data_IF_130380121329
#
_entry.id   IF_130380121329
#
_cell.length_a   1.000
_cell.length_b   1.000
_cell.length_c   1.000
_cell.angle_alpha   90.00
_cell.angle_beta   90.00
_cell.angle_gamma   90.00
#
_symmetry.space_group_name_H-M   'P 1'
#
loop_
_entity.id
_entity.type
_entity.pdbx_description
1 polymer ?
#
# COMPACT_ATOMS: atom_id res chain seq x y z
N UNK A 1 9.13 -28.34 -4.26
CA UNK A 1 9.82 -26.83 -4.92
C UNK A 1 9.48 -26.26 -3.31
N UNK A 2 9.78 -25.14 -2.53
CA UNK A 2 9.78 -24.20 -1.79
C UNK A 2 9.08 -23.18 -2.49
N UNK A 3 7.79 -22.79 -2.33
CA UNK A 3 7.09 -21.53 -2.74
C UNK A 3 7.24 -20.05 -2.54
N UNK A 4 8.21 -20.03 -3.53
CA UNK A 4 8.76 -18.49 -3.47
C UNK A 4 8.21 -17.28 -3.56
N UNK A 5 7.74 -16.42 -2.78
CA UNK A 5 7.15 -15.67 -2.44
C UNK A 5 7.69 -14.01 -3.45
N UNK A 6 6.17 -14.03 -4.95
CA UNK A 6 6.92 -12.50 -5.65
C UNK A 6 6.75 -11.48 -5.46
N UNK A 7 7.33 -10.85 -5.90
CA UNK A 7 7.27 -9.26 -5.91
C UNK A 7 6.21 -8.43 -6.39
N UNK A 8 4.94 -7.77 -6.43
CA UNK A 8 4.09 -7.04 -7.23
C UNK A 8 3.96 -5.85 -7.02
N UNK A 9 4.22 -4.62 -8.18
CA UNK A 9 4.07 -3.38 -8.36
C UNK A 9 2.89 -3.04 -9.59
N UNK A 10 2.02 -2.78 -9.08
CA UNK A 10 0.81 -1.72 -9.78
C UNK A 10 0.97 -0.46 -9.57
N UNK A 11 1.42 0.46 -10.03
CA UNK A 11 1.91 2.00 -10.36
C UNK A 11 0.77 2.64 -11.56
N UNK A 12 0.94 3.97 -11.42
CA UNK A 12 0.24 4.73 -12.77
C UNK A 12 -0.23 5.75 -12.29
N UNK A 13 -1.30 6.87 -12.71
CA UNK A 13 -2.27 7.41 -12.61
C UNK A 13 -3.51 6.73 -12.89
N UNK A 14 -4.04 5.95 -13.43
CA UNK A 14 -5.08 5.15 -13.44
C UNK A 14 -5.47 4.58 -12.15
N UNK A 15 -7.07 4.26 -12.32
CA UNK A 15 -7.69 4.01 -11.09
C UNK A 15 -7.42 2.38 -10.93
N UNK A 16 -7.55 1.58 -9.53
CA UNK A 16 -7.71 0.58 -9.43
C UNK A 16 -6.41 0.13 -9.01
N UNK A 17 -5.53 0.48 -8.96
CA UNK A 17 -3.83 0.08 -8.03
C UNK A 17 -4.55 -0.64 -6.92
N UNK A 18 -4.93 0.36 -5.78
CA UNK A 18 -5.45 -0.29 -4.55
C UNK A 18 -6.32 -1.61 -4.34
N UNK A 19 -7.56 -1.11 -5.21
CA UNK A 19 -8.71 -2.26 -5.33
C UNK A 19 -8.29 -2.96 -5.91
N UNK A 20 -6.73 -3.33 -7.28
CA UNK A 20 -6.29 -4.97 -7.27
C UNK A 20 -5.74 -5.14 -6.17
N UNK A 21 -4.53 -4.51 -5.41
CA UNK A 21 -4.24 -4.81 -4.05
C UNK A 21 -4.98 -5.54 -3.24
N UNK A 22 -6.23 -4.80 -2.85
CA UNK A 22 -6.87 -5.30 -1.96
C UNK A 22 -7.80 -6.49 -2.37
N UNK A 23 -8.31 -6.96 -3.42
CA UNK A 23 -8.64 -8.05 -4.56
C UNK A 23 -7.62 -8.95 -4.18
N UNK A 24 -6.31 -9.13 -4.55
CA UNK A 24 -5.28 -9.90 -3.87
C UNK A 24 -5.05 -10.06 -2.28
N UNK A 25 -5.71 -9.60 -1.80
CA UNK A 25 -5.51 -9.61 -0.47
C UNK A 25 -6.77 -10.87 0.03
N UNK A 26 -7.72 -10.20 -0.38
CA UNK A 26 -9.16 -11.37 0.01
C UNK A 26 -9.15 -12.47 -0.22
N UNK A 27 -8.23 -12.63 -1.71
CA UNK A 27 -7.92 -13.83 -2.43
C UNK A 27 -6.87 -15.19 -1.55
N UNK A 28 -6.02 -14.32 -1.10
CA UNK A 28 -5.71 -14.69 0.04
C UNK A 28 -6.34 -15.53 1.02
N UNK A 29 -7.11 -14.56 1.88
CA UNK A 29 -7.85 -14.38 2.95
C UNK A 29 -8.41 -15.98 2.94
N UNK A 30 -9.01 -15.93 1.17
CA UNK A 30 -10.10 -16.88 0.60
C UNK A 30 -9.04 -18.42 0.71
N UNK A 31 -7.81 -18.08 0.56
CA UNK A 31 -6.81 -19.42 0.60
C UNK A 31 -6.44 -19.77 1.94
N UNK A 32 -6.76 -19.47 3.39
CA UNK A 32 -6.10 -19.29 4.56
C UNK A 32 -4.82 -18.51 4.83
N UNK A 33 -4.47 -17.88 3.97
CA UNK A 33 -2.85 -17.21 4.27
C UNK A 33 -3.29 -15.89 4.86
N UNK A 34 -2.31 -15.80 6.04
CA UNK A 34 -2.08 -14.56 6.58
C UNK A 34 -1.75 -13.35 6.10
N UNK A 35 -2.63 -12.66 6.22
CA UNK A 35 -2.57 -11.22 5.19
C UNK A 35 -2.16 -9.84 6.37
N UNK A 36 -1.14 -9.25 5.82
CA UNK A 36 -0.31 -8.29 6.86
C UNK A 36 -0.83 -6.86 5.46
N UNK A 37 -1.11 -5.91 5.74
CA UNK A 37 -1.99 -4.63 5.15
C UNK A 37 -1.20 -3.70 5.55
N UNK A 38 -0.29 -2.46 4.84
CA UNK A 38 -0.23 -1.18 5.36
C UNK A 38 -0.24 -0.52 4.33
N UNK A 39 -1.15 0.51 4.60
CA UNK A 39 -1.66 1.78 3.71
C UNK A 39 -0.80 3.22 4.42
N UNK A 40 0.23 3.34 3.68
CA UNK A 40 0.69 5.05 3.91
C UNK A 40 -0.37 5.82 3.26
N UNK A 41 -0.33 6.87 3.99
CA UNK A 41 -0.63 8.27 2.99
C UNK A 41 -2.42 8.30 3.50
N UNK A 42 -2.97 7.00 3.71
CA UNK A 42 -4.49 7.26 4.43
C UNK A 42 -4.64 6.94 5.58
N UNK A 43 -5.56 8.10 6.18
CA UNK A 43 -6.51 7.49 7.45
C UNK A 43 -7.61 7.49 7.10
N UNK A 44 -8.67 7.99 6.19
CA UNK A 44 -9.89 8.08 6.00
C UNK A 44 -10.71 6.97 5.60
N UNK A 45 -12.09 7.13 6.14
CA UNK A 45 -12.67 5.61 5.81
C UNK A 45 -12.68 4.63 4.05
N UNK A 46 -12.72 3.70 4.48
CA UNK A 46 -12.74 2.83 3.38
C UNK A 46 -13.06 1.94 3.33
N UNK A 47 -14.34 1.56 2.65
CA UNK A 47 -15.47 0.56 2.78
C UNK A 47 -14.96 -1.18 2.78
N UNK A 48 -13.59 -0.98 2.17
CA UNK A 48 -13.16 -2.82 2.25
C UNK A 48 -12.03 -2.88 3.50
N UNK A 49 -11.34 -2.00 4.26
CA UNK A 49 -10.70 -2.14 5.33
C UNK A 49 -11.17 -3.13 6.35
N UNK A 50 -12.76 -2.54 6.68
CA UNK A 50 -13.54 -3.45 8.12
C UNK A 50 -13.58 -4.77 7.51
N UNK A 51 -14.20 -4.84 6.54
CA UNK A 51 -13.95 -6.17 5.54
C UNK A 51 -13.35 -7.19 5.72
N UNK A 52 -11.92 -6.61 5.35
CA UNK A 52 -10.83 -7.67 5.12
C UNK A 52 -10.06 -8.05 6.94
N UNK A 53 -10.45 -7.05 7.97
CA UNK A 53 -10.20 -7.11 9.05
C UNK A 53 -11.11 -8.19 9.74
N UNK A 54 -12.42 -8.41 9.22
CA UNK A 54 -13.33 -9.37 9.68
C UNK A 54 -13.24 -10.49 8.92
N UNK A 55 -12.17 -10.61 8.11
CA UNK A 55 -11.96 -11.85 7.22
C UNK A 55 -10.76 -12.12 7.88
N UNK A 56 -9.86 -11.27 8.34
CA UNK A 56 -9.00 -11.97 9.31
C UNK A 56 -7.44 -11.44 8.66
N UNK A 57 -7.52 -10.22 8.30
CA UNK A 57 -6.17 -9.39 8.02
C UNK A 57 -5.99 -8.62 8.91
N UNK A 58 -4.47 -8.35 9.15
CA UNK A 58 -4.27 -7.38 10.12
C UNK A 58 -3.71 -6.28 9.12
N UNK A 59 -4.73 -5.12 9.34
CA UNK A 59 -4.26 -3.44 8.47
C UNK A 59 -3.82 -2.63 9.55
N UNK A 60 -2.98 -2.00 9.03
CA UNK A 60 -2.11 -0.56 9.63
C UNK A 60 -2.17 0.21 8.54
N UNK A 61 -2.64 1.27 9.32
CA UNK A 61 -3.10 2.54 8.66
C UNK A 61 -3.16 3.94 9.53
N UNK A 62 -3.04 4.87 8.82
CA UNK A 62 -3.31 6.05 9.42
C UNK A 62 -2.30 6.97 8.82
N UNK A 63 -2.58 8.52 9.52
CA UNK A 63 -1.73 9.19 9.49
C UNK A 63 -2.01 10.48 10.38
N UNK A 64 -0.98 11.06 11.13
CA UNK A 64 -1.12 12.43 11.84
C UNK A 64 -1.97 13.43 11.54
N UNK A 65 -3.42 13.65 11.80
CA UNK A 65 -3.94 14.58 11.33
C UNK A 65 -5.29 14.32 9.73
N UNK A 66 -5.55 15.64 8.90
CA UNK A 66 -6.49 15.22 8.12
C UNK A 66 -6.45 15.55 7.31
N UNK A 67 -5.05 16.36 6.82
CA UNK A 67 -3.97 17.23 6.18
C UNK A 67 -3.80 16.47 5.26
N UNK A 68 -3.69 16.67 3.67
CA UNK A 68 -2.95 15.97 3.12
C UNK A 68 -1.56 16.55 2.77
N UNK A 69 -0.33 15.94 2.75
CA UNK A 69 1.47 15.99 2.71
C UNK A 69 1.62 17.55 2.24
N UNK A 70 1.05 17.90 1.13
CA UNK A 70 1.38 19.37 0.58
C UNK A 70 0.56 20.28 1.95
N UNK A 71 -0.11 20.09 2.42
CA UNK A 71 -1.05 21.13 3.40
C UNK A 71 -0.16 21.13 4.63
N UNK A 72 0.80 19.44 5.53
CA UNK A 72 1.16 19.95 6.82
C UNK A 72 2.39 20.70 6.96
N UNK A 73 2.64 21.18 7.73
CA UNK A 73 3.85 21.38 8.75
C UNK A 73 4.72 20.69 8.78
N UNK A 74 6.39 21.06 8.97
CA UNK A 74 7.07 20.06 9.14
C UNK A 74 7.11 19.34 10.11
N UNK A 75 6.53 19.88 11.47
CA UNK A 75 5.67 19.05 12.90
C UNK A 75 5.10 17.74 12.18
N UNK A 76 3.96 18.54 11.76
CA UNK A 76 3.06 17.26 11.41
C UNK A 76 3.34 15.93 10.23
N UNK A 77 4.17 16.57 9.61
CA UNK A 77 5.19 15.28 8.56
C UNK A 77 5.76 14.63 9.19
N UNK A 78 6.67 15.40 10.06
CA UNK A 78 7.49 14.20 11.35
C UNK A 78 6.75 13.39 12.18
N UNK A 79 5.40 13.81 12.56
CA UNK A 79 4.37 13.05 13.39
C UNK A 79 3.95 11.77 12.31
N UNK A 80 3.51 11.90 10.94
CA UNK A 80 3.04 11.10 9.46
C UNK A 80 4.00 10.44 9.51
N UNK A 81 5.82 10.57 9.29
CA UNK A 81 6.31 9.58 9.01
C UNK A 81 7.00 8.50 10.28
N UNK A 82 6.74 9.36 11.49
CA UNK A 82 7.03 8.63 12.71
C UNK A 82 6.35 7.59 12.83
N UNK A 83 4.76 7.83 12.29
CA UNK A 83 3.63 6.66 12.86
C UNK A 83 3.61 5.28 12.09
N UNK A 84 4.15 6.10 10.63
CA UNK A 84 4.22 5.04 9.20
C UNK A 84 5.02 4.25 9.05
N UNK A 85 6.64 4.72 9.95
CA UNK A 85 7.91 3.98 10.46
C UNK A 85 7.35 2.83 11.27
N UNK A 86 6.51 3.21 12.27
CA UNK A 86 6.17 2.64 13.44
C UNK A 86 4.94 1.13 12.69
N UNK A 87 4.38 2.03 12.00
CA UNK A 87 3.32 0.54 11.73
C UNK A 87 4.36 -0.48 10.66
N UNK A 88 5.09 -0.24 9.87
CA UNK A 88 5.73 -0.69 8.94
C UNK A 88 6.69 -1.47 9.53
N UNK A 89 7.68 -1.46 10.77
CA UNK A 89 7.89 -1.96 11.48
C UNK A 89 7.66 -3.05 12.25
N UNK A 90 6.44 -2.56 12.73
CA UNK A 90 5.16 -4.15 13.39
C UNK A 90 4.79 -4.66 12.25
N UNK A 91 4.12 -4.16 10.81
CA UNK A 91 4.07 -5.01 10.02
C UNK A 91 5.25 -6.26 9.64
N UNK A 92 6.59 -5.72 9.42
CA UNK A 92 7.28 -6.54 9.61
C UNK A 92 8.23 -7.73 10.13
N UNK A 93 7.60 -7.45 11.64
CA UNK A 93 7.48 -8.64 12.44
C UNK A 93 6.25 -9.36 13.01
N UNK A 94 5.75 -9.38 12.05
CA UNK A 94 4.18 -10.58 11.44
C UNK A 94 5.06 -11.35 10.82
N UNK A 95 4.12 -12.43 11.31
CA UNK A 95 4.25 -13.45 10.13
C UNK A 95 3.69 -13.28 8.85
N UNK A 96 3.63 -13.61 8.14
CA UNK A 96 2.50 -13.32 6.81
C UNK A 96 2.57 -13.67 5.68
N UNK A 97 2.09 -14.51 4.91
CA UNK A 97 1.97 -15.24 3.65
C UNK A 97 1.79 -13.85 2.46
N UNK A 98 1.59 -13.24 2.94
CA UNK A 98 1.06 -11.67 2.17
C UNK A 98 1.11 -10.52 2.22
N UNK A 99 2.18 -9.44 2.22
CA UNK A 99 1.79 -8.21 2.69
C UNK A 99 2.23 -7.44 1.96
N UNK A 100 1.17 -6.29 1.98
CA UNK A 100 0.47 -5.60 0.77
C UNK A 100 1.00 -3.74 1.44
N UNK A 101 1.90 -3.26 0.98
CA UNK A 101 2.19 -1.65 1.38
C UNK A 101 1.65 -0.66 0.20
N UNK A 102 0.52 -0.70 0.74
CA UNK A 102 -0.71 0.38 -0.18
C UNK A 102 0.43 1.91 -0.34
N UNK A 103 0.35 2.89 -1.07
CA UNK A 103 0.82 4.05 -1.54
C UNK A 103 2.40 4.28 -1.14
N UNK A 104 2.89 2.66 -1.42
CA UNK A 104 4.32 2.73 -1.17
C UNK A 104 5.47 3.78 -1.83
N UNK A 105 5.00 3.48 -2.91
CA UNK A 105 5.67 4.82 -3.51
C UNK A 105 5.61 5.96 -3.79
N UNK A 106 4.40 6.40 -3.21
CA UNK A 106 4.23 7.88 -3.00
C UNK A 106 4.54 8.55 -1.62
N UNK A 107 4.43 7.25 -0.19
CA UNK A 107 5.09 7.71 0.31
C UNK A 107 7.24 7.47 -0.12
N UNK A 108 7.09 7.13 -0.49
CA UNK A 108 8.88 7.21 -0.85
C UNK A 108 9.45 8.48 -1.43
N UNK A 109 8.22 8.92 -2.30
CA UNK A 109 8.73 10.19 -3.12
C UNK A 109 8.60 11.45 -2.24
N UNK A 110 7.62 11.30 -1.78
CA UNK A 110 7.10 12.82 -0.19
C UNK A 110 7.92 12.27 0.55
N UNK A 111 8.87 11.03 0.78
CA UNK A 111 9.94 11.22 2.04
C UNK A 111 9.14 11.37 3.27
N UNK A 112 7.78 10.68 3.23
CA UNK A 112 7.25 10.16 4.17
C UNK A 112 6.69 8.92 4.79
N UNK A 113 8.27 8.28 4.39
CA UNK A 113 8.79 6.70 5.55
C UNK A 113 10.34 6.28 5.18
N UNK A 114 10.44 5.77 6.16
CA UNK A 114 12.30 5.97 6.25
C UNK A 114 12.23 4.95 4.91
N UNK A 115 12.97 5.20 3.95
CA UNK A 115 14.11 5.01 2.68
C UNK A 115 14.15 3.65 3.27
N UNK A 116 15.37 3.62 3.82
CA UNK A 116 16.11 2.07 4.48
C UNK A 116 14.99 1.03 4.72
N UNK A 117 14.22 1.56 5.79
CA UNK A 117 13.29 0.31 6.60
C UNK A 117 12.41 0.25 5.53
N UNK A 118 11.59 1.05 4.42
CA UNK A 118 10.92 0.53 2.98
C UNK A 118 11.86 -0.17 2.14
N UNK A 119 12.81 -0.15 1.72
CA UNK A 119 13.85 -1.19 1.29
C UNK A 119 14.23 -2.17 1.79
N UNK A 120 14.17 -2.04 3.23
CA UNK A 120 14.54 -3.88 3.61
C UNK A 120 13.15 -4.48 3.75
N UNK A 121 11.84 -3.73 4.01
CA UNK A 121 11.03 -4.55 3.67
C UNK A 121 10.35 -5.55 2.76
N UNK A 122 10.53 -4.69 1.61
CA UNK A 122 10.52 -5.24 0.22
C UNK A 122 11.74 -6.01 0.00
N UNK A 123 12.66 -5.99 0.01
CA UNK A 123 13.92 -6.53 -0.09
C UNK A 123 14.63 -7.59 0.46
N UNK A 124 14.33 -7.62 1.44
CA UNK A 124 14.77 -8.49 3.06
C UNK A 124 13.87 -9.22 3.59
N UNK A 125 12.59 -9.07 3.05
CA UNK A 125 11.56 -10.23 3.22
C UNK A 125 11.64 -11.82 3.46
N UNK A 126 10.49 -12.11 4.02
CA UNK A 126 10.83 -13.76 4.09
C UNK A 126 10.96 -14.44 2.80
N UNK A 127 11.38 -15.31 2.28
CA UNK A 127 11.87 -16.01 0.66
C UNK A 127 10.68 -16.30 -0.01
N UNK A 128 9.73 -16.43 1.05
CA UNK A 128 8.30 -17.34 0.95
C UNK A 128 7.30 -16.15 0.65
N UNK A 129 7.30 -15.18 1.35
CA UNK A 129 6.22 -14.00 1.39
C UNK A 129 5.86 -13.37 0.30
N UNK A 130 4.65 -13.11 -0.54
CA UNK A 130 4.25 -12.55 -1.30
C UNK A 130 4.46 -10.95 -1.07
N UNK A 131 4.62 -10.16 -1.97
CA UNK A 131 4.79 -8.96 -1.51
C UNK A 131 3.82 -7.76 -2.70
N UNK A 132 2.93 -6.87 -2.03
CA UNK A 132 2.44 -6.18 -2.99
C UNK A 132 2.52 -4.39 -2.89
N UNK A 133 3.27 -4.07 -3.82
CA UNK A 133 3.56 -2.31 -3.83
C UNK A 133 2.23 -1.89 -4.90
N UNK A 134 1.78 -0.50 -4.25
CA UNK A 134 1.38 0.04 -5.00
C UNK A 134 2.00 1.71 -5.11
N UNK A 135 1.87 2.38 -6.45
CA UNK A 135 2.37 3.65 -6.69
C UNK A 135 1.80 4.40 -7.59
N UNK A 136 1.75 5.71 -7.82
CA UNK A 136 1.14 6.45 -8.01
C UNK A 136 2.37 6.66 -9.74
N UNK A 137 3.73 7.41 -9.13
CA UNK A 137 5.06 6.81 -9.80
C UNK A 137 5.93 6.27 -8.67
N UNK A 138 6.32 4.87 -9.43
CA UNK A 138 7.38 3.95 -8.83
C UNK A 138 8.61 4.48 -9.10
N UNK A 139 9.59 4.86 -8.16
CA UNK A 139 10.99 4.72 -7.95
C UNK A 139 11.87 3.51 -8.58
N UNK A 140 12.73 4.23 -9.62
CA UNK A 140 13.50 2.96 -10.43
C UNK A 140 13.32 1.58 -9.65
N UNK A 141 13.73 1.86 -8.23
CA UNK A 141 14.28 0.14 -7.82
C UNK A 141 13.06 -0.46 -7.45
N UNK A 142 11.80 0.24 -7.26
CA UNK A 142 10.56 -0.76 -7.11
C UNK A 142 10.62 -2.15 -9.08
N UNK A 143 10.83 -0.53 -9.58
CA UNK A 143 10.75 -1.44 -11.40
C UNK A 143 11.34 -2.59 -11.15
N UNK A 144 12.58 -2.22 -10.68
CA UNK A 144 13.95 -2.97 -11.28
C UNK A 144 13.61 -4.56 -10.59
N UNK A 145 13.13 -4.67 -9.10
CA UNK A 145 12.92 -5.28 -8.54
C UNK A 145 11.70 -5.93 -8.41
N UNK A 146 10.63 -5.48 -8.96
CA UNK A 146 9.38 -6.98 -8.73
C UNK A 146 9.22 -7.50 -10.25
N UNK A 147 9.28 -8.79 -9.74
CA UNK A 147 8.38 -10.00 -10.45
C UNK A 147 7.38 -9.46 -11.59
N UNK A 148 6.46 -8.99 -11.10
CA UNK A 148 4.84 -8.60 -11.71
C UNK A 148 5.25 -6.99 -11.44
N UNK A 149 5.43 -5.87 -12.89
CA UNK A 149 5.31 -4.83 -12.70
C UNK A 149 3.33 -4.04 -14.10
N UNK A 150 2.55 -3.70 -13.17
CA UNK A 150 1.91 -3.60 -14.19
C UNK A 150 1.06 -1.74 -13.61
N UNK A 151 1.08 -1.33 -15.19
CA UNK A 151 0.76 -0.12 -15.44
C UNK A 151 -0.44 0.10 -15.50
N UNK A 152 -1.41 0.99 -14.61
CA UNK A 152 -2.60 1.29 -14.97
C UNK A 152 -2.50 3.12 -15.02
N UNK A 153 -2.95 3.20 -16.31
CA UNK A 153 -2.91 4.03 -17.35
C UNK A 153 -3.77 4.77 -17.27
N UNK A 154 -4.26 6.35 -16.54
CA UNK A 154 -5.58 6.90 -17.02
C UNK A 154 -6.06 7.33 -18.55
N UNK A 155 -6.62 6.51 -18.89
CA UNK A 155 -7.16 6.99 -20.48
C UNK A 155 -8.34 7.92 -20.28
N UNK A 156 -9.09 7.85 -19.17
CA UNK A 156 -10.21 8.73 -19.18
C UNK A 156 -10.36 8.75 -17.98
N UNK A 157 -10.75 10.06 -17.06
CA UNK A 157 -11.40 10.14 -15.84
C UNK A 157 -12.93 10.78 -15.70
N UNK A 158 -13.67 10.22 -14.69
CA UNK A 158 -15.32 11.56 -14.24
C UNK A 158 -14.66 12.73 -13.79
N UNK A 159 -13.41 12.96 -12.77
CA UNK A 159 -13.16 14.40 -12.75
C UNK A 159 -13.06 15.31 -13.49
N UNK A 160 -12.44 14.83 -14.74
CA UNK A 160 -12.64 15.56 -15.58
C UNK A 160 -13.87 16.24 -16.33
N UNK A 161 -15.13 15.90 -15.92
CA UNK A 161 -16.65 15.94 -16.27
C UNK A 161 -16.93 16.76 -14.86
N UNK A 162 -16.46 16.72 -13.93
CA UNK A 162 -16.68 17.48 -12.78
C UNK A 162 -17.23 15.94 -11.26
N UNK A 163 -17.14 14.65 -11.58
CA UNK A 163 -17.70 13.87 -11.13
C UNK A 163 -17.05 13.50 -9.88
N UNK A 164 -17.19 13.87 -8.85
CA UNK A 164 -16.80 13.49 -7.69
C UNK A 164 -16.49 11.86 -7.27
N UNK A 165 -15.76 11.78 -5.98
CA UNK A 165 -15.67 10.08 -5.68
C UNK A 165 -16.73 9.96 -5.09
N UNK A 166 -17.25 8.78 -5.12
CA UNK A 166 -18.50 8.20 -4.93
C UNK A 166 -18.33 6.75 -3.50
N UNK A 167 -18.80 6.85 -2.69
CA UNK A 167 -18.99 5.94 -1.80
C UNK A 167 -19.17 4.36 -2.34
N UNK A 168 -18.52 3.74 -1.77
CA UNK A 168 -18.50 2.07 -2.14
C UNK A 168 -18.32 1.81 -3.88
N UNK A 169 -17.67 2.83 -4.13
CA UNK A 169 -16.97 2.68 -5.72
C UNK A 169 -15.83 3.37 -5.46
N UNK A 170 -15.70 4.39 -5.14
CA UNK A 170 -13.50 5.10 -5.17
C UNK A 170 -13.49 5.40 -3.63
N UNK A 171 -14.51 4.75 -2.17
CA UNK A 171 -14.10 4.84 -1.09
C UNK A 171 -14.84 3.59 -0.27
#
# INVERSE_FOLDING_TARGET
MEQMGLLHLYYGDGKGKTTAAMGLALRALGSEKKVVIVQFLKGGKSGEIPLLEQLGATVYRGKAGQKFVFQMNNAEKAATRDLQDRNLTVAMAQEADLLVLDEAGSAWELDMVDKDLLRRAVLQRPAEQECVLTAHAAPQWMLDAADYVTEMKCIRHPYQKGIAARKGVEY
#
